data_IF_681827217792
#
_entry.id   IF_681827217792
#
_cell.length_a   1.000
_cell.length_b   1.000
_cell.length_c   1.000
_cell.angle_alpha   90.00
_cell.angle_beta   90.00
_cell.angle_gamma   90.00
#
_symmetry.space_group_name_H-M   'P 1'
#
loop_
_entity.id
_entity.type
_entity.pdbx_description
1 polymer ?
#
# COMPACT_ATOMS: atom_id res chain seq x y z
N UNK A 1 -7.19 -16.08 0.73
CA UNK A 1 -7.54 -15.07 2.33
C UNK A 1 -6.07 -14.41 2.51
N UNK A 2 -6.43 -13.47 3.40
CA UNK A 2 -5.22 -13.12 4.55
C UNK A 2 -5.85 -12.17 5.93
N UNK A 3 -5.11 -12.89 7.04
CA UNK A 3 -5.04 -12.49 8.02
C UNK A 3 -4.52 -11.85 8.80
N UNK A 4 -4.91 -11.00 9.66
CA UNK A 4 -4.40 -10.11 10.63
C UNK A 4 -4.51 -10.48 11.99
N UNK A 5 -3.73 -10.07 13.07
CA UNK A 5 -3.52 -10.50 14.26
C UNK A 5 -5.04 -10.46 14.78
N UNK A 6 -5.03 -11.60 16.02
CA UNK A 6 -5.65 -11.43 16.38
C UNK A 6 -6.48 -10.08 17.23
N UNK A 7 -8.10 -10.06 16.94
CA UNK A 7 -8.32 -8.78 17.71
C UNK A 7 -7.92 -8.14 19.15
N UNK A 8 -7.06 -9.38 20.24
CA UNK A 8 -6.74 -9.39 21.28
C UNK A 8 -5.21 -8.42 21.65
N UNK A 9 -4.62 -8.40 20.82
CA UNK A 9 -3.04 -8.37 20.99
C UNK A 9 -2.47 -6.74 20.08
N UNK A 10 -2.35 -5.96 20.84
CA UNK A 10 -2.04 -4.32 20.56
C UNK A 10 -0.40 -4.19 20.03
N UNK A 11 -0.46 -3.68 18.89
CA UNK A 11 1.33 -3.75 18.85
C UNK A 11 1.93 -4.60 17.84
N UNK A 12 1.56 -4.39 16.41
CA UNK A 12 2.17 -4.63 14.81
C UNK A 12 1.85 -5.54 14.30
N UNK A 13 1.13 -4.64 12.97
CA UNK A 13 0.23 -4.87 11.94
C UNK A 13 1.70 -5.69 10.96
N UNK A 14 1.55 -7.29 11.20
CA UNK A 14 2.06 -8.14 10.20
C UNK A 14 1.18 -9.39 9.89
N UNK A 15 0.49 -9.30 8.43
CA UNK A 15 -0.07 -9.85 8.21
C UNK A 15 0.18 -11.71 7.76
N UNK A 16 -0.33 -12.28 8.85
CA UNK A 16 0.15 -13.57 9.04
C UNK A 16 -0.89 -14.61 7.39
N UNK A 17 -0.31 -15.14 7.19
CA UNK A 17 -0.57 -16.14 6.02
C UNK A 17 -1.56 -17.55 6.88
N UNK A 18 -2.74 -17.85 6.11
CA UNK A 18 -3.47 -18.78 6.94
C UNK A 18 -2.40 -20.15 6.12
N UNK A 19 -2.09 -21.08 7.24
CA UNK A 19 -1.36 -22.43 7.32
C UNK A 19 -1.34 -23.06 6.16
N UNK A 20 -2.68 -23.09 5.68
CA UNK A 20 -2.70 -23.59 4.22
C UNK A 20 -4.04 -22.61 3.33
N UNK A 21 -3.96 -22.36 1.78
CA UNK A 21 -4.67 -21.52 1.23
C UNK A 21 -5.80 -22.53 0.89
N UNK A 22 -6.89 -22.43 1.21
CA UNK A 22 -8.24 -22.83 0.52
C UNK A 22 -8.08 -23.41 -0.92
N UNK A 23 -8.30 -24.11 -1.38
CA UNK A 23 -8.62 -24.31 -2.90
C UNK A 23 -9.50 -24.51 -4.07
N UNK A 24 -10.50 -24.41 -2.96
CA UNK A 24 -12.10 -24.41 -3.76
C UNK A 24 -12.71 -23.85 -2.47
N UNK A 25 -14.45 -23.62 -3.16
CA UNK A 25 -15.05 -22.34 -2.78
C UNK A 25 -15.60 -22.73 -0.97
N UNK A 26 -15.63 -24.15 -0.87
CA UNK A 26 -16.13 -24.99 0.30
C UNK A 26 -15.32 -24.44 1.27
N UNK A 27 -13.81 -25.09 1.22
CA UNK A 27 -12.66 -24.66 2.66
C UNK A 27 -12.46 -23.42 2.42
N UNK A 28 -13.18 -22.31 1.26
CA UNK A 28 -12.69 -20.74 1.47
C UNK A 28 -13.57 -20.30 2.39
N UNK A 29 -14.92 -20.88 2.46
CA UNK A 29 -16.10 -20.40 3.39
C UNK A 29 -16.07 -20.85 4.55
N UNK A 30 -15.36 -21.88 5.12
CA UNK A 30 -15.42 -23.19 6.12
C UNK A 30 -14.33 -21.83 6.53
N UNK A 31 -12.65 -21.82 6.00
CA UNK A 31 -12.17 -21.24 6.54
C UNK A 31 -12.53 -19.81 7.20
N UNK A 32 -13.40 -18.86 6.03
CA UNK A 32 -13.58 -18.14 6.78
C UNK A 32 -14.78 -17.85 8.18
N UNK A 33 -15.49 -19.07 8.19
CA UNK A 33 -16.21 -18.66 9.42
C UNK A 33 -15.11 -19.65 10.56
N UNK A 34 -14.28 -20.25 10.64
CA UNK A 34 -13.23 -20.85 11.51
C UNK A 34 -12.42 -19.16 11.69
N UNK A 35 -12.13 -18.64 11.13
CA UNK A 35 -11.11 -17.15 11.23
C UNK A 35 -12.03 -16.41 12.29
N UNK A 36 -13.53 -16.08 11.92
CA UNK A 36 -14.40 -14.91 12.35
C UNK A 36 -14.82 -15.87 13.83
N UNK A 37 -15.14 -17.21 13.88
CA UNK A 37 -15.45 -17.85 15.62
C UNK A 37 -14.00 -17.51 16.13
N UNK A 38 -12.66 -17.78 15.59
CA UNK A 38 -11.52 -17.06 15.94
C UNK A 38 -10.89 -16.03 16.60
N UNK A 39 -12.12 -15.22 15.94
CA UNK A 39 -12.27 -13.18 16.94
C UNK A 39 -10.51 -12.90 15.53
N UNK A 40 -10.84 -13.53 14.51
CA UNK A 40 -9.67 -12.30 13.72
C UNK A 40 -10.36 -11.99 13.25
N UNK A 41 -9.32 -10.60 12.21
CA UNK A 41 -9.34 -9.69 11.17
C UNK A 41 -8.66 -10.38 9.96
N UNK A 42 -9.43 -10.33 8.86
CA UNK A 42 -8.94 -10.91 7.79
C UNK A 42 -10.17 -10.17 6.56
N UNK A 43 -8.99 -10.50 5.41
CA UNK A 43 -9.71 -9.85 4.30
C UNK A 43 -9.86 -11.42 3.15
N UNK A 44 -11.05 -11.09 2.65
CA UNK A 44 -11.42 -12.17 1.33
C UNK A 44 -11.40 -11.31 0.10
N UNK A 45 -11.57 -12.42 -1.16
CA UNK A 45 -11.78 -12.23 -2.60
C UNK A 45 -10.25 -11.49 -2.97
N UNK A 46 -10.00 -11.00 -4.38
CA UNK A 46 -9.47 -10.62 -5.60
C UNK A 46 -8.97 -9.13 -4.58
N UNK A 47 -10.25 -8.50 -4.60
CA UNK A 47 -10.03 -6.78 -4.09
C UNK A 47 -9.44 -7.28 -2.66
N UNK A 48 -9.23 -8.02 -2.06
CA UNK A 48 -9.44 -8.01 -0.54
C UNK A 48 -10.15 -7.70 0.43
N UNK A 49 -11.40 -7.52 0.20
CA UNK A 49 -12.29 -7.33 0.67
C UNK A 49 -12.26 -7.00 2.92
N UNK A 50 -12.12 -6.59 3.46
CA UNK A 50 -12.12 -6.86 4.78
C UNK A 50 -13.38 -6.98 5.34
N UNK A 51 -13.46 -8.13 6.23
CA UNK A 51 -14.53 -8.84 7.04
C UNK A 51 -15.49 -7.90 7.94
N UNK A 52 -15.21 -6.61 8.08
CA UNK A 52 -15.93 -5.49 8.80
C UNK A 52 -16.88 -4.76 7.71
N UNK A 53 -16.35 -4.62 6.22
CA UNK A 53 -16.98 -4.19 5.59
C UNK A 53 -18.25 -4.90 4.88
N UNK A 54 -18.50 -6.29 5.16
CA UNK A 54 -19.77 -7.45 4.37
C UNK A 54 -20.44 -6.81 4.53
N UNK A 55 -21.39 -6.44 5.73
CA UNK A 55 -22.07 -6.07 6.25
C UNK A 55 -22.86 -4.60 5.54
N UNK A 56 -21.97 -3.43 5.36
CA UNK A 56 -22.39 -2.64 4.51
C UNK A 56 -22.70 -2.76 3.23
N UNK A 57 -21.78 -3.82 2.80
CA UNK A 57 -22.74 -4.09 1.52
C UNK A 57 -23.08 -5.74 1.12
N UNK A 58 -23.64 -5.81 1.84
CA UNK A 58 -24.59 -7.52 2.49
C UNK A 58 -23.82 -8.40 1.38
N UNK A 59 -22.82 -8.58 1.62
CA UNK A 59 -21.55 -9.92 1.39
C UNK A 59 -21.73 -10.79 2.30
N UNK A 60 -22.33 -12.15 1.64
CA UNK A 60 -21.91 -13.14 2.14
C UNK A 60 -20.65 -13.74 2.30
N UNK A 61 -19.57 -14.75 2.95
CA UNK A 61 -18.52 -15.15 2.46
C UNK A 61 -18.51 -15.83 0.87
N UNK A 62 -19.80 -16.53 0.94
CA UNK A 62 -19.54 -17.23 -0.44
C UNK A 62 -19.38 -16.04 -1.26
N UNK A 63 -20.25 -14.92 -1.19
CA UNK A 63 -20.07 -13.83 -2.16
C UNK A 63 -19.00 -13.02 -2.26
N UNK A 64 -18.35 -12.75 -0.75
CA UNK A 64 -17.09 -12.34 -0.86
C UNK A 64 -15.98 -12.87 -2.13
N UNK A 65 -16.21 -14.17 -2.05
CA UNK A 65 -15.39 -14.71 -3.02
C UNK A 65 -15.77 -14.80 -4.40
N UNK A 66 -16.76 -14.42 -4.97
CA UNK A 66 -17.09 -13.83 -5.88
C UNK A 66 -16.53 -13.06 -6.86
N UNK A 67 -15.60 -13.15 -7.97
CA UNK A 67 -14.74 -12.01 -8.37
C UNK A 67 -15.44 -10.66 -8.80
N UNK A 68 -16.59 -10.98 -9.04
CA UNK A 68 -17.49 -9.80 -9.74
C UNK A 68 -17.87 -9.23 -8.05
N UNK A 69 -18.64 -9.67 -7.69
CA UNK A 69 -19.21 -9.25 -6.16
C UNK A 69 -18.19 -8.73 -5.29
N UNK A 70 -17.07 -9.29 -5.51
CA UNK A 70 -15.83 -9.10 -4.42
C UNK A 70 -15.36 -7.65 -4.92
N UNK A 71 -14.86 -7.20 -6.40
CA UNK A 71 -14.60 -6.46 -7.49
C UNK A 71 -15.34 -4.91 -6.99
N UNK A 72 -16.71 -5.55 -6.83
CA UNK A 72 -17.73 -4.08 -6.84
C UNK A 72 -17.87 -3.68 -5.13
N UNK A 73 -17.59 -4.49 -4.37
CA UNK A 73 -17.33 -3.60 -3.06
C UNK A 73 -16.27 -3.32 -2.68
N UNK A 74 -15.48 -3.53 -3.02
CA UNK A 74 -13.72 -3.18 -3.17
C UNK A 74 -13.96 -1.86 -4.07
N UNK A 75 -14.12 -1.76 -5.10
CA UNK A 75 -14.07 -0.31 -5.70
C UNK A 75 -15.23 0.74 -5.01
N UNK A 76 -16.00 0.12 -4.20
CA UNK A 76 -17.31 1.19 -3.54
C UNK A 76 -16.22 1.54 -2.18
N UNK A 77 -15.64 0.91 -1.68
CA UNK A 77 -14.60 1.01 -0.65
C UNK A 77 -13.70 2.06 -0.77
N UNK A 78 -12.85 1.82 -1.82
CA UNK A 78 -11.90 2.57 -2.62
C UNK A 78 -12.33 4.15 -2.83
N UNK A 79 -14.19 4.16 -3.71
CA UNK A 79 -14.77 5.11 -3.82
C UNK A 79 -14.76 6.31 -2.75
N UNK A 80 -15.41 5.42 -1.49
CA UNK A 80 -16.01 6.09 -0.32
C UNK A 80 -14.54 6.70 0.31
N UNK A 81 -13.54 5.85 0.39
CA UNK A 81 -12.34 6.36 0.86
C UNK A 81 -11.99 7.86 0.03
N UNK A 82 -11.91 7.91 -1.00
CA UNK A 82 -11.59 8.91 -2.15
C UNK A 82 -12.35 10.20 -1.93
N UNK A 83 -13.83 9.84 -1.92
CA UNK A 83 -14.62 11.23 -1.43
C UNK A 83 -14.36 11.37 -0.45
N UNK A 84 -14.45 10.99 1.31
CA UNK A 84 -13.78 11.19 2.09
C UNK A 84 -12.74 12.14 2.32
N UNK A 85 -11.42 11.73 1.80
CA UNK A 85 -10.14 12.47 1.44
C UNK A 85 -10.58 13.81 0.58
N UNK A 86 -10.93 13.45 -0.27
CA UNK A 86 -11.22 14.59 -0.72
C UNK A 86 -12.00 16.12 -0.21
N UNK A 87 -12.42 15.66 0.35
CA UNK A 87 -13.66 16.55 1.09
C UNK A 87 -12.68 16.93 2.24
N UNK A 88 -11.76 16.36 3.15
CA UNK A 88 -10.50 16.70 4.19
C UNK A 88 -9.30 17.10 4.12
N UNK A 89 -8.81 16.74 2.80
CA UNK A 89 -7.83 17.36 2.70
C UNK A 89 -7.62 18.83 1.91
N UNK A 90 -6.53 19.33 2.36
CA UNK A 90 -6.44 20.98 1.26
C UNK A 90 -5.02 20.22 0.18
N UNK A 91 -4.92 21.11 -0.90
CA UNK A 91 -4.30 21.01 -1.72
C UNK A 91 -3.10 20.42 -1.86
N UNK A 92 -2.22 20.21 -0.40
CA UNK A 92 -0.79 19.61 -0.52
C UNK A 92 -0.65 18.11 -0.77
N UNK A 93 -1.97 17.71 0.04
CA UNK A 93 -2.27 16.31 -0.28
C UNK A 93 -3.00 15.69 -1.63
N UNK A 94 -2.19 14.73 -2.41
CA UNK A 94 -3.23 14.14 -3.24
C UNK A 94 -4.39 13.37 -2.32
N UNK A 95 -5.55 13.16 -2.96
CA UNK A 95 -6.60 12.71 -2.01
C UNK A 95 -6.68 11.26 -2.31
N UNK A 96 -6.26 10.42 -3.63
CA UNK A 96 -6.07 8.95 -4.55
C UNK A 96 -5.40 8.36 -3.77
N UNK A 97 -3.71 8.89 -3.21
CA UNK A 97 -2.91 8.39 -2.40
C UNK A 97 -3.22 8.37 -0.60
N UNK A 98 -4.12 9.00 -0.39
CA UNK A 98 -4.99 9.43 1.16
C UNK A 98 -6.14 8.27 0.92
N UNK A 99 -6.72 7.81 -0.26
CA UNK A 99 -7.81 6.96 -0.50
C UNK A 99 -6.89 5.47 -0.47
N UNK A 100 -5.84 5.02 -1.33
CA UNK A 100 -4.83 4.31 -1.02
C UNK A 100 -4.71 4.06 0.26
N UNK A 101 -4.42 4.85 1.26
CA UNK A 101 -4.13 4.66 2.71
C UNK A 101 -5.37 3.79 3.34
N UNK A 102 -6.50 4.33 3.59
CA UNK A 102 -7.89 4.40 3.93
C UNK A 102 -8.13 2.94 3.48
N UNK A 103 -7.99 2.67 2.09
CA UNK A 103 -8.73 1.16 1.70
C UNK A 103 -7.82 0.19 2.51
N UNK A 104 -6.34 0.59 2.04
CA UNK A 104 -5.68 -0.51 3.29
C UNK A 104 -5.82 -0.67 4.97
N UNK A 105 -6.04 0.69 5.79
CA UNK A 105 -6.16 0.44 7.04
C UNK A 105 -6.92 1.56 7.79
N UNK A 106 -7.85 1.66 6.73
CA UNK A 106 -9.45 2.89 7.73
C UNK A 106 -8.73 4.11 7.93
N UNK A 107 -7.73 4.99 7.60
CA UNK A 107 -7.29 6.05 7.98
C UNK A 107 -6.25 6.52 6.67
N UNK A 108 -6.16 7.87 6.97
CA UNK A 108 -5.36 8.38 5.61
C UNK A 108 -4.20 8.40 5.63
N UNK A 109 -3.23 8.39 6.62
CA UNK A 109 -1.75 8.15 6.92
C UNK A 109 -0.92 6.77 7.64
N UNK A 110 -1.41 5.94 7.28
CA UNK A 110 -0.75 4.75 7.78
C UNK A 110 -0.30 3.86 6.72
N UNK A 111 -1.00 3.85 5.65
CA UNK A 111 -0.64 3.19 4.00
C UNK A 111 1.12 4.32 3.49
N UNK A 112 0.99 5.22 4.09
CA UNK A 112 1.93 5.72 3.82
C UNK A 112 3.47 5.00 4.39
N UNK A 113 3.35 4.82 5.52
CA UNK A 113 4.48 4.24 6.23
C UNK A 113 4.39 2.49 6.15
N UNK A 114 6.35 2.04 6.01
CA UNK A 114 6.57 0.38 5.69
C UNK A 114 5.27 -0.25 6.55
N UNK A 115 5.38 -1.92 6.62
CA UNK A 115 4.82 -2.38 7.59
C UNK A 115 6.22 -3.24 8.18
N UNK A 116 7.48 -3.37 7.25
CA UNK A 116 8.75 -3.28 7.58
C UNK A 116 10.08 -2.52 7.54
N UNK A 117 10.43 -2.39 8.21
CA UNK A 117 11.86 -1.77 7.70
C UNK A 117 12.43 -1.82 6.32
N UNK A 118 13.24 -0.85 5.59
CA UNK A 118 13.75 -1.43 4.79
C UNK A 118 12.71 -1.89 2.86
N UNK A 119 11.24 -1.79 3.19
CA UNK A 119 10.32 -2.40 2.27
C UNK A 119 9.82 -0.72 1.96
N UNK A 120 8.96 -0.88 0.58
CA UNK A 120 8.30 0.17 0.10
C UNK A 120 7.00 0.13 0.81
N UNK A 121 6.26 1.44 1.32
CA UNK A 121 4.85 1.33 1.82
C UNK A 121 3.73 0.82 0.90
N UNK A 122 2.57 0.62 1.73
CA UNK A 122 1.41 0.17 1.05
C UNK A 122 0.95 1.11 -0.51
N UNK A 123 0.94 2.34 -0.09
CA UNK A 123 0.84 3.65 -1.33
C UNK A 123 1.78 3.38 -2.18
N UNK A 124 2.85 3.20 -1.88
CA UNK A 124 3.88 3.43 -3.01
C UNK A 124 4.19 1.82 -3.66
N UNK A 125 3.98 0.72 -3.06
CA UNK A 125 3.69 -0.36 -3.86
C UNK A 125 2.39 -0.59 -4.87
N UNK A 126 1.34 0.22 -4.29
CA UNK A 126 0.28 0.55 -5.33
C UNK A 126 0.48 1.39 -6.50
N UNK A 127 1.23 2.31 -6.20
CA UNK A 127 1.60 3.79 -7.17
C UNK A 127 2.85 2.38 -8.67
N UNK A 128 3.27 1.69 -7.84
CA UNK A 128 4.66 1.03 -9.21
C UNK A 128 4.11 0.04 -9.04
N UNK A 129 2.91 -0.97 -8.78
CA UNK A 129 1.63 -1.49 -9.58
C UNK A 129 1.23 -1.17 -10.63
N UNK A 130 0.55 0.21 -10.77
CA UNK A 130 -0.36 0.61 -11.69
C UNK A 130 0.28 1.29 -12.82
N UNK A 131 1.94 0.83 -12.74
CA UNK A 131 2.80 1.46 -13.72
C UNK A 131 2.51 3.08 -13.76
N UNK A 132 2.58 4.00 -13.24
CA UNK A 132 2.70 5.13 -13.32
C UNK A 132 3.62 5.33 -13.38
N UNK A 133 4.29 5.72 -14.87
CA UNK A 133 5.69 6.38 -14.61
C UNK A 133 6.07 7.84 -14.53
N UNK A 134 6.43 7.92 -13.70
CA UNK A 134 6.58 9.20 -13.22
C UNK A 134 7.09 10.24 -14.77
N UNK A 135 6.45 11.38 -15.18
CA UNK A 135 6.83 11.86 -16.28
C UNK A 135 7.97 12.22 -15.90
N UNK A 136 9.08 11.66 -16.45
CA UNK A 136 10.61 12.81 -16.74
C UNK A 136 10.62 13.83 -16.52
N UNK A 137 11.37 14.54 -15.32
CA UNK A 137 11.22 15.71 -15.20
C UNK A 137 12.56 16.04 -16.27
N UNK A 138 12.69 16.78 -17.43
CA UNK A 138 13.55 17.04 -18.07
C UNK A 138 14.84 17.06 -17.45
N UNK A 139 16.07 16.88 -17.15
CA UNK A 139 17.03 17.68 -16.07
C UNK A 139 17.69 18.52 -17.15
N UNK A 140 17.60 20.10 -17.07
CA UNK A 140 18.28 20.53 -17.79
C UNK A 140 19.68 20.12 -17.59
N UNK A 141 20.60 20.06 -18.61
CA UNK A 141 22.18 20.22 -17.93
C UNK A 141 22.44 21.39 -17.71
N UNK A 142 23.03 21.22 -16.15
CA UNK A 142 23.83 22.41 -15.40
C UNK A 142 25.11 22.96 -16.63
N UNK A 143 25.18 24.28 -16.93
CA UNK A 143 26.19 25.06 -17.27
C UNK A 143 27.04 25.02 -17.08
N UNK A 144 28.21 24.56 -17.60
CA UNK A 144 29.83 23.74 -16.99
C UNK A 144 30.45 24.50 -15.93
N UNK A 145 30.38 24.15 -14.66
CA UNK A 145 31.67 24.59 -14.28
C UNK A 145 32.86 24.12 -14.77
N UNK A 146 33.66 25.44 -15.24
CA UNK A 146 34.70 25.37 -15.84
C UNK A 146 36.29 24.76 -15.08
N UNK A 147 36.82 23.42 -15.30
CA UNK A 147 37.36 22.84 -14.88
C UNK A 147 39.05 23.76 -15.33
N UNK A 148 39.60 24.56 -15.13
CA UNK A 148 40.82 24.79 -14.78
C UNK A 148 42.09 24.16 -14.89
N UNK A 149 42.92 23.02 -15.44
CA UNK A 149 44.35 22.43 -15.00
C UNK A 149 45.60 23.13 -13.98
N UNK A 150 45.86 21.90 -13.37
CA UNK A 150 46.47 22.57 -12.08
C UNK A 150 47.57 23.35 -12.40
N UNK A 151 48.35 24.38 -11.51
CA UNK A 151 48.96 25.38 -11.85
C UNK A 151 50.44 23.93 -11.46
N UNK A 152 51.46 23.75 -12.35
CA UNK A 152 52.78 23.80 -12.06
C UNK A 152 53.46 24.90 -11.22
N UNK A 153 54.35 24.45 -10.23
CA UNK A 153 55.12 24.97 -9.15
C UNK A 153 56.81 24.93 -10.28
N UNK A 154 57.52 25.91 -9.72
CA UNK A 154 58.86 25.80 -10.28
C UNK A 154 59.39 25.15 -9.65
N UNK A 155 60.09 23.91 -9.68
CA UNK A 155 61.38 23.68 -9.05
C UNK A 155 62.40 24.87 -8.50
N UNK A 156 62.92 24.89 -7.38
CA UNK A 156 63.95 26.16 -6.67
C UNK A 156 65.32 25.18 -7.15
N UNK A 157 65.96 26.95 -8.13
CA UNK A 157 67.03 26.12 -8.02
C UNK A 157 68.47 26.58 -7.13
N UNK A 158 69.53 25.80 -6.91
CA UNK A 158 70.28 26.07 -6.14
C UNK A 158 71.42 27.40 -6.01
N UNK A 159 71.53 27.92 -5.37
CA UNK A 159 72.58 29.50 -5.03
C UNK A 159 73.73 29.08 -5.99
N UNK A 160 74.59 29.93 -6.61
CA UNK A 160 75.74 30.61 -6.42
C UNK A 160 76.08 31.82 -7.06
#
# INVERSE_FOLDING_TARGET
MRTDRRAADDGSAGASRVGFQPVNLEEAVATAQQLEAGGWNFSLGIAQVNRRNLPKYKLTYAQAFDACANLRAGSKILQDCYARASAKLTSEKDPLHAAFSCYYSGNFSRGFRPDKAGQPSYVQKVLASARVVPKAIQVVPAIGARTSPPAHLPAAEPAR
#
